data_IF_848735925433
#
_entry.id   IF_848735925433
#
_cell.length_a   1.000
_cell.length_b   1.000
_cell.length_c   1.000
_cell.angle_alpha   90.00
_cell.angle_beta   90.00
_cell.angle_gamma   90.00
#
_symmetry.space_group_name_H-M   'P 1'
#
loop_
_entity.id
_entity.type
_entity.pdbx_description
1 polymer ?
#
# COMPACT_ATOMS: atom_id res chain seq x y z
N UNK A 1 5.37 4.31 17.26
CA UNK A 1 3.65 3.36 18.17
C UNK A 1 3.25 3.29 17.08
N UNK A 2 2.11 1.63 16.72
CA UNK A 2 1.35 2.00 15.70
C UNK A 2 0.01 2.84 15.68
N UNK A 3 -0.51 3.20 14.76
CA UNK A 3 -2.19 3.81 15.05
C UNK A 3 -2.73 2.93 14.00
N UNK A 4 -3.87 3.00 14.32
CA UNK A 4 -4.93 2.06 13.93
C UNK A 4 -6.12 2.85 13.76
N UNK A 5 -7.03 2.30 12.57
CA UNK A 5 -8.24 3.35 11.73
C UNK A 5 -9.08 2.28 12.27
N UNK A 6 -10.47 2.17 12.36
CA UNK A 6 -11.89 2.20 12.04
C UNK A 6 -13.07 2.26 11.19
N UNK A 7 -12.93 1.12 10.19
CA UNK A 7 -13.78 1.72 8.63
C UNK A 7 -15.00 1.09 8.98
N UNK A 8 -15.55 1.60 9.06
CA UNK A 8 -17.36 0.68 8.21
C UNK A 8 -17.39 0.34 7.13
N UNK A 9 -18.29 -0.32 6.75
CA UNK A 9 -18.19 -1.04 5.42
C UNK A 9 -19.42 -1.62 5.66
N UNK A 10 -20.26 -1.88 4.47
CA UNK A 10 -21.83 -2.67 4.68
C UNK A 10 -21.68 -4.20 4.86
N UNK A 11 -22.05 -5.24 5.73
CA UNK A 11 -21.56 -6.29 5.62
C UNK A 11 -21.79 -7.09 4.69
N UNK A 12 -22.32 -6.89 3.64
CA UNK A 12 -22.34 -7.62 2.76
C UNK A 12 -21.07 -7.51 1.79
N UNK A 13 -20.29 -6.80 1.89
CA UNK A 13 -18.85 -6.80 1.56
C UNK A 13 -18.05 -7.76 1.05
N UNK A 14 -18.09 -8.57 2.16
CA UNK A 14 -17.02 -9.65 2.32
C UNK A 14 -17.75 -10.71 1.61
N UNK A 15 -18.75 -10.91 1.78
CA UNK A 15 -19.84 -11.70 0.93
C UNK A 15 -19.71 -11.70 -0.88
N UNK A 16 -19.60 -10.49 -0.84
CA UNK A 16 -19.51 -9.77 -2.48
C UNK A 16 -18.20 -10.13 -3.03
N UNK A 17 -17.58 -10.29 -2.22
CA UNK A 17 -15.95 -9.88 -2.96
C UNK A 17 -15.53 -11.58 -2.62
N UNK A 18 -16.27 -12.59 -1.90
CA UNK A 18 -15.91 -14.00 -1.30
C UNK A 18 -14.44 -13.88 -0.70
N UNK A 19 -14.06 -12.62 0.32
CA UNK A 19 -13.00 -12.94 0.98
C UNK A 19 -13.01 -13.15 2.55
N UNK A 20 -12.54 -13.75 3.03
CA UNK A 20 -12.36 -13.41 4.86
C UNK A 20 -11.83 -12.22 5.16
N UNK A 21 -12.63 -11.70 6.57
CA UNK A 21 -11.93 -10.24 7.02
C UNK A 21 -10.61 -10.66 7.06
N UNK A 22 -9.80 -11.28 6.94
CA UNK A 22 -8.37 -11.22 6.94
C UNK A 22 -7.93 -10.70 5.74
N UNK A 23 -8.56 -11.23 5.08
CA UNK A 23 -7.96 -10.88 3.26
C UNK A 23 -8.17 -9.76 3.06
N UNK A 24 -9.57 -9.58 3.25
CA UNK A 24 -9.81 -8.20 3.10
C UNK A 24 -9.35 -7.33 3.99
N UNK A 25 -8.48 -7.12 4.65
CA UNK A 25 -7.90 -6.25 5.53
C UNK A 25 -6.26 -6.35 4.92
N UNK A 26 -5.74 -7.19 4.53
CA UNK A 26 -4.28 -7.37 3.44
C UNK A 26 -4.70 -6.45 2.97
N UNK A 27 -5.45 -6.64 1.65
CA UNK A 27 -6.12 -6.04 0.17
C UNK A 27 -6.31 -4.55 0.30
N UNK A 28 -7.17 -4.17 1.73
CA UNK A 28 -7.34 -2.87 1.83
C UNK A 28 -6.10 -2.06 2.27
N UNK A 29 -5.46 -3.01 3.21
CA UNK A 29 -4.41 -2.17 3.32
C UNK A 29 -2.80 -2.16 2.63
N UNK A 30 -2.97 -2.96 1.25
CA UNK A 30 -1.99 -2.90 0.36
C UNK A 30 -2.65 -1.48 -0.87
N UNK A 31 -3.62 -1.92 -1.05
CA UNK A 31 -5.02 -0.98 -1.79
C UNK A 31 -3.94 0.30 -1.36
N UNK A 32 -4.32 0.60 0.11
CA UNK A 32 -4.03 1.57 0.43
C UNK A 32 -2.21 2.71 0.48
N UNK A 33 -1.27 1.66 0.04
CA UNK A 33 -0.17 1.56 0.23
C UNK A 33 0.77 2.15 -1.14
N UNK A 34 -0.37 1.31 -2.21
CA UNK A 34 -0.10 1.40 -3.48
C UNK A 34 -0.51 2.73 -3.97
N UNK A 35 -1.76 3.07 -3.40
CA UNK A 35 -2.45 4.52 -3.49
C UNK A 35 -1.76 5.61 -3.26
N UNK A 36 -1.16 5.99 -1.90
CA UNK A 36 -0.65 6.95 -1.67
C UNK A 36 1.14 6.84 -2.07
N UNK A 37 1.32 6.05 -2.35
CA UNK A 37 2.92 5.51 -3.24
C UNK A 37 2.08 6.38 -5.11
N UNK A 38 1.71 5.47 -5.20
CA UNK A 38 1.15 5.96 -7.08
C UNK A 38 0.58 7.69 -6.80
N UNK A 39 0.45 8.15 -5.91
CA UNK A 39 0.26 9.53 -5.39
C UNK A 39 1.09 10.50 -5.14
N UNK A 40 2.71 9.93 -5.12
CA UNK A 40 3.64 10.11 -4.59
C UNK A 40 3.99 11.03 -3.29
N UNK A 41 2.61 10.57 -2.24
CA UNK A 41 3.14 11.25 -1.01
C UNK A 41 3.71 10.25 0.19
N UNK A 42 4.15 9.41 -0.13
CA UNK A 42 5.06 8.71 0.63
C UNK A 42 5.93 7.65 -0.33
N UNK A 43 7.13 7.27 0.13
CA UNK A 43 8.06 6.27 -0.40
C UNK A 43 7.96 4.97 -0.88
N UNK A 44 8.47 4.39 -1.63
CA UNK A 44 8.58 3.16 -1.91
C UNK A 44 8.80 2.08 -0.43
N UNK A 45 9.65 3.17 0.33
CA UNK A 45 10.17 2.29 1.79
C UNK A 45 8.89 2.76 2.79
N UNK A 46 8.23 3.68 2.83
CA UNK A 46 7.10 3.57 3.60
C UNK A 46 6.52 2.94 3.09
N UNK A 47 5.72 3.06 2.02
CA UNK A 47 4.63 1.65 1.78
C UNK A 47 5.09 0.39 1.98
N UNK A 48 6.08 -0.02 1.52
CA UNK A 48 6.85 -1.22 1.93
C UNK A 48 6.39 -1.61 4.07
N UNK A 49 6.81 -0.39 4.60
CA UNK A 49 6.88 -0.94 5.98
C UNK A 49 5.75 -0.39 6.24
N UNK A 50 4.55 -0.09 5.45
CA UNK A 50 3.31 0.17 6.30
C UNK A 50 2.81 -1.21 5.79
N UNK A 51 2.67 -2.40 4.61
CA UNK A 51 2.26 -3.47 4.54
C UNK A 51 3.33 -4.85 5.26
N UNK A 52 4.36 -4.53 5.76
CA UNK A 52 5.08 -5.52 6.52
C UNK A 52 5.85 -6.19 5.32
N UNK A 53 6.38 -5.22 4.11
CA UNK A 53 7.04 -6.15 3.28
C UNK A 53 8.44 -5.23 3.22
N UNK A 54 9.46 -6.40 2.15
CA UNK A 54 10.74 -5.48 2.12
C UNK A 54 10.35 -4.53 0.95
N UNK A 55 11.36 -3.33 0.24
CA UNK A 55 10.58 -2.66 -0.63
C UNK A 55 10.72 -3.11 -2.08
N UNK A 56 11.49 -4.37 -2.29
CA UNK A 56 11.46 -4.68 -3.82
C UNK A 56 10.22 -5.98 -3.80
N UNK A 57 9.48 -6.94 -2.59
CA UNK A 57 8.26 -7.51 -2.94
C UNK A 57 6.93 -6.27 -2.86
N UNK A 58 7.05 -5.17 -2.43
CA UNK A 58 6.59 -4.26 -2.07
C UNK A 58 5.97 -3.45 -3.88
N UNK A 59 7.24 -3.18 -4.40
CA UNK A 59 7.68 -2.88 -5.79
C UNK A 59 7.11 -4.10 -7.00
N UNK A 60 7.35 -5.18 -6.41
CA UNK A 60 6.31 -6.10 -7.54
C UNK A 60 4.92 -6.09 -7.22
N UNK A 61 4.48 -5.76 -6.10
CA UNK A 61 3.09 -6.01 -6.45
C UNK A 61 2.29 -4.83 -7.06
N UNK A 62 2.85 -4.39 -7.57
CA UNK A 62 2.71 -2.94 -8.07
C UNK A 62 1.37 -3.38 -9.56
N UNK A 63 1.98 -4.12 -10.06
CA UNK A 63 1.59 -4.52 -10.73
C UNK A 63 0.66 -5.47 -10.73
N UNK A 64 0.15 -5.96 -9.50
CA UNK A 64 -1.70 -6.36 -9.14
C UNK A 64 -2.48 -5.37 -9.12
N UNK A 65 -1.72 -4.07 -8.47
CA UNK A 65 -2.62 -3.13 -8.79
C UNK A 65 -2.88 -1.89 -9.62
N UNK A 66 -2.02 -2.32 -10.69
CA UNK A 66 -2.23 -1.70 -12.44
C UNK A 66 -1.26 -0.51 -11.82
N UNK A 67 -0.55 -0.29 -11.32
CA UNK A 67 0.55 0.89 -10.65
C UNK A 67 1.72 0.54 -11.70
N UNK A 68 2.30 1.17 -13.01
CA UNK A 68 3.78 0.40 -13.61
C UNK A 68 4.92 1.38 -13.02
N UNK A 69 5.53 0.07 -12.45
CA UNK A 69 6.65 -0.14 -11.87
C UNK A 69 7.68 1.41 -12.71
N UNK A 70 7.46 1.63 -13.27
CA UNK A 70 8.28 2.77 -14.50
C UNK A 70 8.65 4.14 -14.33
N UNK A 71 7.81 4.62 -13.38
CA UNK A 71 7.38 5.92 -12.80
C UNK A 71 8.21 6.58 -11.50
N UNK A 72 9.32 5.73 -11.36
CA UNK A 72 10.48 5.63 -10.36
C UNK A 72 11.55 7.28 -11.06
N UNK A 73 11.04 8.01 -11.38
CA UNK A 73 11.61 9.51 -11.58
C UNK A 73 12.26 9.69 -10.16
N UNK A 74 13.44 10.33 -10.64
CA UNK A 74 14.56 11.17 -9.61
C UNK A 74 14.23 11.40 -8.03
N UNK A 75 12.42 12.06 -7.95
CA UNK A 75 11.98 12.47 -6.88
C UNK A 75 11.97 11.06 -5.88
N UNK A 76 12.13 9.88 -5.69
CA UNK A 76 11.74 8.69 -4.74
C UNK A 76 13.17 9.09 -3.98
N UNK A 77 14.65 9.64 -4.36
CA UNK A 77 15.62 10.04 -3.49
C UNK A 77 15.54 10.52 -2.71
N UNK A 78 14.89 11.95 -2.84
CA UNK A 78 14.68 12.91 -2.25
C UNK A 78 13.80 12.83 -0.87
N UNK A 79 12.95 11.87 -1.12
CA UNK A 79 11.87 11.13 -0.30
C UNK A 79 12.43 10.10 0.84
N UNK A 80 13.04 9.70 0.35
CA UNK A 80 14.10 8.82 1.49
C UNK A 80 15.06 9.38 2.46
N UNK A 81 15.79 10.82 1.72
CA UNK A 81 16.88 11.36 2.99
C UNK A 81 15.82 12.60 3.52
N UNK A 82 14.77 12.81 3.21
CA UNK A 82 14.00 13.52 4.29
C UNK A 82 13.51 12.99 5.65
N UNK A 83 13.00 11.56 5.04
CA UNK A 83 12.12 11.02 6.29
C UNK A 83 13.03 9.68 7.03
N UNK A 84 14.27 9.99 6.95
CA UNK A 84 14.88 8.96 7.68
C UNK A 84 15.25 9.30 9.35
#
# INVERSE_FOLDING_TARGET
>A
MPRKMEIEYPDTLLDLLQETPEEFEREAKMAMAVKLFELKRISSGMAAEMVGKDRASFLLELQRYGVEMINMESDELESDVENA
#
